data_IF_684746427959
#
_entry.id   IF_684746427959
#
_cell.length_a   1.000
_cell.length_b   1.000
_cell.length_c   1.000
_cell.angle_alpha   90.00
_cell.angle_beta   90.00
_cell.angle_gamma   90.00
#
_symmetry.space_group_name_H-M   'P 1'
#
loop_
_entity.id
_entity.type
_entity.pdbx_description
1 polymer ?
#
# COMPACT_ATOMS: atom_id res chain seq x y z
N UNK A 1 12.34 -15.99 -1.15
CA UNK A 1 11.53 -16.82 -2.31
C UNK A 1 11.71 -17.17 -3.32
N UNK A 2 11.98 -16.23 -4.21
CA UNK A 2 12.60 -16.28 -5.77
C UNK A 2 14.09 -16.81 -5.66
N UNK A 3 15.11 -16.32 -4.79
CA UNK A 3 16.76 -16.93 -4.97
C UNK A 3 16.44 -18.19 -4.59
N UNK A 4 15.86 -18.45 -3.47
CA UNK A 4 15.55 -19.92 -2.65
C UNK A 4 15.30 -20.91 -3.79
N UNK A 5 14.25 -19.95 -5.08
CA UNK A 5 13.57 -21.36 -6.14
C UNK A 5 14.54 -21.30 -7.22
N UNK A 6 14.94 -20.53 -7.49
CA UNK A 6 15.71 -20.33 -8.95
C UNK A 6 17.20 -20.02 -8.70
N UNK A 7 17.94 -19.58 -7.34
CA UNK A 7 18.86 -19.85 -7.14
C UNK A 7 19.42 -18.39 -7.36
N UNK A 8 20.33 -17.85 -6.56
CA UNK A 8 20.98 -16.80 -6.41
C UNK A 8 21.98 -16.49 -7.82
N UNK A 9 21.90 -16.91 -8.76
CA UNK A 9 23.13 -16.49 -9.78
C UNK A 9 21.78 -16.13 -11.03
N UNK A 10 20.94 -16.33 -10.36
CA UNK A 10 19.58 -16.14 -11.80
C UNK A 10 19.03 -14.66 -11.13
N UNK A 11 18.89 -14.41 -9.87
CA UNK A 11 18.13 -12.91 -9.25
C UNK A 11 19.19 -11.97 -8.70
N UNK A 12 19.57 -10.56 -9.30
CA UNK A 12 19.95 -9.80 -8.28
C UNK A 12 18.44 -8.92 -7.54
N UNK A 13 19.17 -8.52 -6.56
CA UNK A 13 17.85 -7.40 -5.73
C UNK A 13 18.65 -6.30 -5.52
N UNK A 14 17.56 -4.87 -4.97
CA UNK A 14 18.11 -4.16 -4.66
C UNK A 14 16.95 -3.42 -4.23
N UNK A 15 17.07 -2.50 -3.19
CA UNK A 15 15.70 -1.99 -2.47
C UNK A 15 15.88 -0.17 -2.54
N UNK A 16 14.72 0.16 -3.06
CA UNK A 16 15.22 1.54 -3.26
C UNK A 16 14.93 2.67 -1.68
N UNK A 17 15.38 3.90 -1.80
CA UNK A 17 15.58 4.71 -0.70
C UNK A 17 14.22 4.66 0.20
N UNK A 18 14.62 4.84 1.65
CA UNK A 18 13.66 4.66 2.47
C UNK A 18 12.80 6.37 2.34
N UNK A 19 13.67 7.17 1.75
CA UNK A 19 12.84 9.04 1.30
C UNK A 19 12.30 8.73 -0.15
N UNK A 20 11.81 7.58 -0.94
CA UNK A 20 11.53 7.22 -1.82
C UNK A 20 11.33 8.58 -2.44
N UNK A 21 10.04 9.12 -2.06
CA UNK A 21 9.56 9.97 -1.84
C UNK A 21 10.01 11.38 -3.22
N UNK A 22 11.06 11.74 -2.28
CA UNK A 22 12.30 13.12 -2.40
C UNK A 22 13.84 12.44 -3.24
N UNK A 23 13.66 11.04 -3.33
CA UNK A 23 14.86 10.54 -3.81
C UNK A 23 14.34 10.13 -5.03
N UNK A 24 13.45 10.24 -6.07
CA UNK A 24 13.35 9.04 -7.12
C UNK A 24 14.35 9.14 -8.28
N UNK A 25 15.35 10.10 -8.59
CA UNK A 25 16.20 9.62 -8.83
C UNK A 25 17.41 8.30 -9.09
N UNK A 26 17.35 8.29 -7.48
CA UNK A 26 18.13 7.27 -6.92
C UNK A 26 17.25 5.89 -7.25
N UNK A 27 15.95 5.60 -7.54
CA UNK A 27 15.36 4.56 -8.06
C UNK A 27 15.41 4.84 -9.43
N UNK A 28 15.38 5.41 -10.54
CA UNK A 28 15.95 5.35 -11.45
C UNK A 28 17.01 5.40 -11.91
N UNK A 29 17.81 5.09 -11.47
CA UNK A 29 19.40 5.57 -11.77
C UNK A 29 19.59 3.67 -11.11
N UNK A 30 18.73 3.47 -10.61
CA UNK A 30 19.07 1.52 -9.86
C UNK A 30 18.46 0.64 -10.78
N UNK A 31 17.59 1.42 -11.92
CA UNK A 31 16.85 0.48 -12.76
C UNK A 31 17.74 0.52 -14.10
N UNK A 32 18.24 1.67 -14.22
CA UNK A 32 19.10 2.22 -15.26
C UNK A 32 20.43 1.09 -15.57
N UNK A 33 21.29 0.84 -13.85
CA UNK A 33 21.98 -0.09 -13.49
C UNK A 33 21.96 -1.50 -13.69
N UNK A 34 20.36 -1.95 -13.18
CA UNK A 34 20.00 -2.93 -14.43
C UNK A 34 19.93 -3.33 -15.07
N UNK A 35 19.57 -2.70 -16.23
CA UNK A 35 19.34 -2.83 -17.44
C UNK A 35 20.63 -2.38 -18.42
N UNK A 36 21.71 -2.16 -17.40
CA UNK A 36 23.34 -2.09 -17.83
C UNK A 36 23.77 -3.67 -18.17
N UNK A 37 23.24 -4.11 -17.54
CA UNK A 37 23.83 -5.90 -17.63
C UNK A 37 22.88 -6.32 -18.80
N UNK A 38 23.75 -6.61 -20.03
CA UNK A 38 23.25 -7.89 -20.65
C UNK A 38 22.23 -9.14 -20.29
N UNK A 39 22.68 -9.26 -19.22
CA UNK A 39 22.32 -10.55 -18.97
C UNK A 39 20.57 -10.65 -18.29
N UNK A 40 20.46 -9.12 -17.79
CA UNK A 40 19.14 -9.13 -17.30
C UNK A 40 18.22 -8.93 -18.21
N UNK A 41 16.79 -10.02 -17.91
CA UNK A 41 15.84 -9.94 -19.24
C UNK A 41 14.66 -9.97 -18.41
N UNK A 42 14.48 -9.67 -17.08
CA UNK A 42 13.24 -9.35 -16.65
C UNK A 42 13.79 -8.15 -15.71
N UNK A 43 12.84 -6.86 -15.19
CA UNK A 43 13.00 -6.06 -14.02
C UNK A 43 11.76 -6.26 -13.62
N UNK A 44 11.54 -6.15 -12.07
CA UNK A 44 10.38 -6.59 -11.55
C UNK A 44 10.14 -5.78 -9.98
N UNK A 45 9.46 -4.34 -10.65
CA UNK A 45 9.26 -3.94 -9.56
C UNK A 45 8.16 -4.27 -8.11
N UNK A 46 8.51 -4.94 -7.29
CA UNK A 46 7.15 -5.64 -6.58
C UNK A 46 6.11 -4.29 -6.23
N UNK A 47 7.13 -3.29 -5.65
CA UNK A 47 5.93 -2.06 -5.32
C UNK A 47 6.84 -0.96 -6.47
N UNK A 48 6.21 -0.67 -7.47
CA UNK A 48 6.91 0.76 -8.28
C UNK A 48 6.68 2.01 -7.92
N UNK A 49 7.36 2.46 -7.40
CA UNK A 49 7.37 3.60 -6.42
C UNK A 49 7.62 5.06 -7.12
N UNK A 50 7.42 6.16 -7.04
CA UNK A 50 7.43 7.49 -8.04
C UNK A 50 8.90 7.65 -8.53
N UNK A 51 9.16 7.51 -9.64
CA UNK A 51 10.46 7.24 -10.79
C UNK A 51 10.25 5.89 -11.79
N UNK A 52 9.39 5.34 -10.81
CA UNK A 52 8.79 3.93 -11.85
C UNK A 52 9.61 4.23 -13.53
N UNK A 53 8.34 5.01 -13.80
CA UNK A 53 8.17 5.22 -15.06
C UNK A 53 9.30 5.52 -15.85
N UNK A 54 9.77 6.84 -15.11
CA UNK A 54 11.04 7.54 -15.85
C UNK A 54 12.52 6.42 -15.80
N UNK A 55 12.53 5.46 -14.93
CA UNK A 55 13.23 4.42 -14.99
C UNK A 55 12.98 3.43 -16.42
N UNK A 56 11.88 3.06 -16.52
CA UNK A 56 11.00 2.76 -17.68
C UNK A 56 11.92 2.96 -18.76
N UNK A 57 11.00 4.38 -19.20
CA UNK A 57 11.41 5.12 -20.15
C UNK A 57 13.11 4.89 -20.46
N UNK A 58 13.84 5.38 -19.52
CA UNK A 58 15.04 5.37 -19.39
C UNK A 58 15.63 4.26 -19.82
N UNK A 59 14.99 3.21 -19.98
CA UNK A 59 15.39 1.87 -20.17
C UNK A 59 15.39 1.35 -21.92
N UNK A 60 13.74 1.87 -22.41
CA UNK A 60 13.79 2.25 -23.44
C UNK A 60 14.63 3.05 -24.17
N UNK A 61 14.96 3.80 -23.60
CA UNK A 61 15.69 4.69 -24.51
C UNK A 61 17.29 4.24 -24.59
N UNK A 62 17.84 3.31 -23.63
CA UNK A 62 18.90 2.74 -24.02
C UNK A 62 18.52 1.64 -25.29
N UNK A 63 17.57 1.20 -25.99
CA UNK A 63 17.89 0.31 -26.80
C UNK A 63 17.34 -0.83 -26.69
N UNK A 64 16.89 -1.52 -24.91
CA UNK A 64 16.63 -2.54 -24.16
C UNK A 64 15.13 -2.55 -24.27
N UNK A 65 14.88 -3.27 -25.39
CA UNK A 65 13.78 -3.66 -25.57
C UNK A 65 13.11 -5.38 -25.35
N UNK A 66 14.96 -5.73 -25.06
CA UNK A 66 14.63 -7.08 -24.52
C UNK A 66 14.35 -7.43 -23.34
N UNK A 67 14.26 -6.10 -22.55
CA UNK A 67 13.78 -6.49 -20.95
C UNK A 67 12.28 -6.93 -20.84
N UNK A 68 11.79 -7.74 -20.29
CA UNK A 68 10.40 -7.36 -19.73
C UNK A 68 10.02 -6.72 -18.68
N UNK A 69 9.55 -5.68 -18.60
CA UNK A 69 9.50 -4.67 -17.36
C UNK A 69 7.82 -4.54 -16.53
N UNK A 70 8.09 -4.74 -15.38
CA UNK A 70 6.88 -5.12 -14.65
C UNK A 70 6.83 -4.43 -13.33
N UNK A 71 5.72 -3.47 -13.38
CA UNK A 71 5.26 -2.91 -12.40
C UNK A 71 3.75 -3.37 -11.51
N UNK A 72 4.71 -3.43 -10.17
CA UNK A 72 3.81 -4.41 -8.98
C UNK A 72 2.87 -3.27 -8.11
N UNK A 73 1.93 -2.99 -7.87
CA UNK A 73 1.25 -1.44 -7.36
C UNK A 73 1.67 -0.91 -7.20
N UNK A 74 1.78 -0.21 -8.11
CA UNK A 74 2.67 1.21 -8.57
C UNK A 74 1.41 2.36 -7.54
N UNK A 75 2.47 3.25 -7.49
CA UNK A 75 1.61 4.43 -7.09
C UNK A 75 1.47 5.87 -7.78
N UNK A 76 1.85 5.94 -8.96
CA UNK A 76 1.76 6.54 -10.25
C UNK A 76 0.43 6.01 -10.89
N UNK A 77 0.10 7.23 -11.86
CA UNK A 77 -1.13 7.14 -11.94
C UNK A 77 -1.00 6.10 -13.28
N UNK A 78 -2.46 5.10 -12.73
CA UNK A 78 -2.33 3.93 -13.80
C UNK A 78 -1.93 4.05 -15.14
N UNK A 79 -2.68 5.14 -15.77
CA UNK A 79 -2.34 5.31 -17.30
C UNK A 79 -1.07 5.46 -17.69
N UNK A 80 -0.20 6.05 -16.55
CA UNK A 80 1.00 6.51 -17.01
C UNK A 80 2.00 5.88 -16.76
N UNK A 81 1.43 4.55 -15.76
CA UNK A 81 3.23 3.52 -15.65
C UNK A 81 2.49 2.18 -16.81
N UNK A 82 0.81 2.56 -17.27
CA UNK A 82 0.59 1.65 -17.77
C UNK A 82 1.26 1.58 -19.55
N UNK A 83 1.98 2.87 -19.42
CA UNK A 83 2.23 3.26 -21.30
C UNK A 83 4.03 2.51 -21.30
N UNK A 84 4.26 2.76 -20.11
CA UNK A 84 6.03 2.11 -20.01
C UNK A 84 6.16 0.85 -19.11
N UNK A 85 4.99 0.28 -18.45
CA UNK A 85 5.39 -0.90 -18.76
C UNK A 85 4.78 -2.02 -19.13
N UNK A 86 5.33 -3.41 -19.72
CA UNK A 86 5.17 -4.58 -20.39
C UNK A 86 4.10 -4.89 -19.35
N UNK A 87 3.97 -5.10 -18.40
CA UNK A 87 3.04 -5.48 -17.35
C UNK A 87 2.45 -4.63 -16.08
N UNK A 88 1.46 -4.80 -15.91
CA UNK A 88 0.81 -3.39 -14.87
C UNK A 88 0.44 -4.43 -13.56
N UNK A 89 0.70 -4.89 -12.59
CA UNK A 89 -0.27 -5.56 -11.31
C UNK A 89 -0.47 -4.71 -9.87
N UNK A 90 -2.32 -4.53 -10.36
CA UNK A 90 -2.80 -3.94 -9.11
C UNK A 90 -3.12 -4.90 -8.47
N UNK A 91 -3.48 -4.96 -7.00
CA UNK A 91 -4.38 -5.29 -5.97
C UNK A 91 -5.50 -4.97 -6.67
N UNK A 92 -6.60 -5.47 -6.65
CA UNK A 92 -7.61 -4.94 -6.61
C UNK A 92 -8.69 -3.87 -5.61
N UNK A 93 -7.72 -2.87 -5.45
CA UNK A 93 -8.18 -1.98 -4.15
C UNK A 93 -9.83 -1.64 -3.52
N UNK A 94 -10.32 -1.43 -5.27
CA UNK A 94 -11.79 -1.03 -5.19
C UNK A 94 -12.69 -2.04 -4.36
N UNK A 95 -12.32 -3.20 -5.12
CA UNK A 95 -13.31 -4.18 -4.54
C UNK A 95 -12.90 -5.17 -3.14
N UNK A 96 -11.81 -4.38 -2.63
CA UNK A 96 -11.52 -4.49 -1.08
C UNK A 96 -12.17 -3.95 -0.53
N UNK A 97 -13.47 -3.32 -0.71
CA UNK A 97 -14.20 -2.00 0.00
C UNK A 97 -15.47 -3.43 0.13
N UNK A 98 -15.63 -4.19 -0.49
CA UNK A 98 -16.63 -5.03 -0.57
C UNK A 98 -16.18 -5.89 0.33
N UNK A 99 -15.42 -7.09 -0.07
CA UNK A 99 -14.63 -8.11 0.81
C UNK A 99 -14.25 -7.65 2.30
N UNK A 100 -14.27 -6.11 2.37
CA UNK A 100 -13.72 -5.66 3.97
C UNK A 100 -15.33 -5.73 4.61
N UNK A 101 -16.24 -5.00 3.92
CA UNK A 101 -17.40 -4.73 4.65
C UNK A 101 -18.20 -6.09 4.70
N UNK A 102 -18.24 -7.63 3.99
CA UNK A 102 -18.37 -8.56 4.22
C UNK A 102 -17.82 -9.30 5.11
N UNK A 103 -16.96 -9.38 5.39
CA UNK A 103 -15.93 -9.59 6.58
C UNK A 103 -16.62 -8.87 7.67
N UNK A 104 -16.92 -7.66 8.15
CA UNK A 104 -17.08 -6.74 8.99
C UNK A 104 -18.22 -7.33 9.04
N UNK A 105 -19.24 -7.58 8.07
CA UNK A 105 -20.68 -8.09 8.61
C UNK A 105 -21.12 -9.78 9.11
N UNK A 106 -19.80 -10.48 8.51
CA UNK A 106 -19.87 -11.81 9.35
C UNK A 106 -19.30 -11.90 10.67
N UNK A 107 -18.75 -10.91 10.74
CA UNK A 107 -18.21 -10.86 12.27
C UNK A 107 -19.30 -10.23 13.07
N UNK A 108 -20.27 -9.76 12.62
CA UNK A 108 -21.10 -8.42 13.16
C UNK A 108 -20.30 -7.74 14.07
N UNK A 109 -19.50 -6.85 13.18
CA UNK A 109 -19.17 -5.66 13.74
C UNK A 109 -20.07 -4.29 13.76
N UNK A 110 -20.08 -3.73 14.48
CA UNK A 110 -20.82 -2.73 14.74
C UNK A 110 -20.22 -1.18 14.42
N UNK A 111 -18.88 -1.51 14.36
CA UNK A 111 -18.16 0.25 14.09
C UNK A 111 -17.00 -0.75 13.26
N UNK A 112 -16.63 0.15 11.69
CA UNK A 112 -15.35 -0.23 11.27
C UNK A 112 -14.85 1.49 11.51
N UNK A 113 -13.72 1.22 12.28
CA UNK A 113 -12.39 2.90 11.88
C UNK A 113 -11.77 2.35 11.05
N UNK A 114 -11.64 3.64 10.13
CA UNK A 114 -11.21 3.66 8.73
C UNK A 114 -10.03 4.67 9.11
N UNK A 115 -8.38 4.49 9.50
CA UNK A 115 -7.32 5.33 8.97
C UNK A 115 -6.52 4.94 8.00
N UNK A 116 -6.80 6.75 7.76
CA UNK A 116 -5.72 7.36 6.36
C UNK A 116 -5.02 8.37 6.57
N UNK A 117 -4.51 9.07 5.83
CA UNK A 117 -3.65 10.72 5.30
C UNK A 117 -4.17 11.03 4.04
N UNK A 118 -4.33 12.38 3.68
CA UNK A 118 -4.36 13.11 2.55
C UNK A 118 -3.67 12.53 1.63
N UNK A 119 -2.40 11.90 1.54
CA UNK A 119 -1.90 11.74 0.51
C UNK A 119 -2.44 10.51 -0.10
N UNK A 120 -3.13 9.73 0.56
CA UNK A 120 -3.54 8.11 -0.06
C UNK A 120 -5.33 8.90 -0.03
N UNK A 121 -6.23 9.60 0.51
CA UNK A 121 -6.68 10.19 0.03
C UNK A 121 -7.05 10.96 -1.32
N UNK A 122 -5.84 11.15 -1.86
CA UNK A 122 -5.45 11.53 -3.18
C UNK A 122 -5.65 11.13 -4.15
N UNK A 123 -5.44 9.19 -3.80
CA UNK A 123 -5.21 8.55 -4.91
C UNK A 123 -6.64 7.44 -5.27
N UNK A 124 -6.96 7.99 -6.66
CA UNK A 124 -8.28 7.44 -7.36
C UNK A 124 -8.84 5.97 -6.69
N UNK A 125 -7.72 4.79 -6.43
CA UNK A 125 -8.21 3.80 -6.27
C UNK A 125 -8.50 3.19 -4.73
N UNK A 126 -7.77 3.78 -4.37
CA UNK A 126 -8.02 4.26 -2.55
C UNK A 126 -9.20 5.07 -2.29
N UNK A 127 -9.61 6.27 -3.15
CA UNK A 127 -10.90 6.83 -2.71
C UNK A 127 -12.23 5.69 -3.17
N UNK A 128 -11.71 4.85 -4.18
CA UNK A 128 -12.65 4.22 -4.87
C UNK A 128 -13.41 3.27 -3.55
N UNK A 129 -11.98 2.58 -3.01
CA UNK A 129 -12.36 1.79 -2.03
C UNK A 129 -12.89 2.17 -0.72
N UNK A 130 -12.51 3.71 -0.37
CA UNK A 130 -13.40 4.31 0.70
C UNK A 130 -14.78 4.43 0.53
N UNK A 131 -15.14 4.91 -0.90
CA UNK A 131 -16.51 5.08 -1.21
C UNK A 131 -17.63 3.78 -1.06
N UNK A 132 -16.55 3.18 -1.44
CA UNK A 132 -17.64 1.56 -1.16
C UNK A 132 -17.70 0.90 0.27
N UNK A 133 -16.59 1.64 1.14
CA UNK A 133 -16.64 1.02 2.31
C UNK A 133 -17.99 1.79 3.21
N UNK A 134 -17.68 2.98 2.24
CA UNK A 134 -18.63 4.05 3.25
C UNK A 134 -20.27 3.56 2.71
N UNK A 135 -20.55 3.39 1.70
CA UNK A 135 -21.47 2.80 0.66
C UNK A 135 -22.08 1.73 1.41
N UNK A 136 -21.86 0.10 1.55
CA UNK A 136 -21.76 -0.38 2.12
C UNK A 136 -22.01 -0.56 3.70
N UNK A 137 -21.01 0.08 4.41
CA UNK A 137 -21.60 0.44 6.21
C UNK A 137 -23.00 0.80 6.16
N UNK A 138 -23.26 2.06 5.43
CA UNK A 138 -24.74 2.23 5.40
C UNK A 138 -25.70 0.98 5.09
N UNK A 139 -25.55 0.72 4.08
CA UNK A 139 -26.67 -0.94 3.93
C UNK A 139 -26.70 -1.27 4.94
N UNK A 140 -25.61 -2.03 5.40
CA UNK A 140 -25.46 -2.72 6.63
C UNK A 140 -26.08 -1.89 7.89
N UNK A 141 -25.69 -0.97 8.27
CA UNK A 141 -25.72 -0.64 9.71
C UNK A 141 -24.69 -0.39 10.43
N UNK A 142 -23.17 -0.08 9.81
CA UNK A 142 -22.18 -0.47 10.43
C UNK A 142 -21.82 1.23 10.57
N UNK A 143 -21.65 1.38 11.85
CA UNK A 143 -21.17 2.88 11.52
C UNK A 143 -19.68 2.75 11.28
N UNK A 144 -19.11 3.92 10.47
CA UNK A 144 -18.17 3.90 9.44
C UNK A 144 -17.56 5.52 10.10
N UNK A 145 -16.37 5.47 10.51
CA UNK A 145 -15.67 6.20 11.12
C UNK A 145 -14.22 6.47 10.30
N UNK A 146 -14.16 7.85 9.69
CA UNK A 146 -12.91 8.10 9.55
C UNK A 146 -11.61 9.08 10.66
N UNK A 147 -10.65 8.25 10.23
CA UNK A 147 -10.02 8.81 11.48
C UNK A 147 -8.50 9.42 10.29
N UNK A 148 -7.93 10.53 10.87
CA UNK A 148 -6.65 11.04 9.86
C UNK A 148 -5.54 10.79 10.68
N UNK A 149 -4.78 9.99 10.28
CA UNK A 149 -3.19 9.82 10.71
C UNK A 149 -2.17 10.09 10.21
N UNK A 150 -1.17 10.99 10.84
CA UNK A 150 0.27 10.91 10.24
C UNK A 150 0.32 10.19 9.31
N UNK A 151 1.26 10.71 8.17
CA UNK A 151 1.33 10.00 6.84
C UNK A 151 2.80 9.30 7.20
N UNK A 152 3.28 8.26 6.99
CA UNK A 152 4.50 7.77 7.48
C UNK A 152 5.30 7.49 6.20
N UNK A 153 5.38 8.41 5.35
CA UNK A 153 6.37 9.20 4.27
C UNK A 153 6.40 10.63 5.23
N UNK A 154 5.81 11.37 5.36
CA UNK A 154 6.12 12.65 5.90
C UNK A 154 7.51 12.69 7.32
N UNK A 155 7.84 14.09 7.19
CA UNK A 155 8.79 14.19 7.83
C UNK A 155 9.29 13.58 9.28
N UNK A 156 7.90 13.42 10.44
CA UNK A 156 7.59 12.72 11.12
C UNK A 156 7.82 11.43 10.97
N UNK A 157 7.52 10.55 10.05
CA UNK A 157 8.05 9.59 9.29
C UNK A 157 6.59 8.33 9.72
N UNK A 158 6.90 7.31 10.02
CA UNK A 158 6.42 6.01 10.14
C UNK A 158 6.03 6.24 11.61
N UNK A 159 7.36 5.97 12.40
CA UNK A 159 7.36 6.11 14.02
C UNK A 159 6.11 6.76 14.64
N UNK A 160 5.95 8.40 13.63
CA UNK A 160 4.52 8.86 14.00
C UNK A 160 3.61 8.31 13.85
N UNK A 161 3.05 7.59 12.83
CA UNK A 161 2.11 7.23 12.50
C UNK A 161 1.67 5.92 13.81
N UNK A 162 2.39 4.95 13.77
CA UNK A 162 2.67 4.20 14.84
C UNK A 162 2.38 4.39 15.94
N UNK A 163 3.41 5.34 16.26
CA UNK A 163 2.29 6.12 18.42
C UNK A 163 1.02 6.31 17.78
N UNK A 164 1.01 7.19 16.90
CA UNK A 164 -0.53 7.66 17.07
C UNK A 164 -1.78 7.05 16.55
N UNK A 165 -1.49 5.49 15.94
CA UNK A 165 -2.19 3.94 16.31
C UNK A 165 -2.24 3.88 17.49
N UNK A 166 -1.15 3.33 17.53
CA UNK A 166 -1.13 3.03 19.38
C UNK A 166 -1.93 3.37 20.50
N UNK A 167 -2.20 5.14 20.48
CA UNK A 167 -2.45 5.54 21.11
C UNK A 167 -3.97 5.81 20.73
N UNK A 168 -4.63 5.75 19.73
CA UNK A 168 -6.24 6.01 18.98
C UNK A 168 -6.85 5.01 19.82
N UNK A 169 -6.05 3.65 19.20
CA UNK A 169 -6.83 2.39 19.14
C UNK A 169 -7.78 2.05 20.79
N UNK A 170 -7.00 2.29 21.65
CA UNK A 170 -7.47 3.04 23.10
C UNK A 170 -8.58 3.60 23.18
N UNK A 171 -8.40 4.74 22.53
CA UNK A 171 -9.70 5.72 22.99
C UNK A 171 -10.57 5.48 21.99
N UNK A 172 -10.84 4.91 21.17
CA UNK A 172 -11.79 4.46 19.91
C UNK A 172 -11.99 3.24 20.86
N UNK A 173 -11.56 2.68 21.47
CA UNK A 173 -12.36 1.34 21.80
C UNK A 173 -13.47 1.68 22.93
N UNK A 174 -12.18 2.83 24.14
CA UNK A 174 -13.26 3.29 24.97
C UNK A 174 -14.53 4.25 25.01
N UNK A 175 -14.68 4.87 23.57
CA UNK A 175 -15.62 5.63 22.86
C UNK A 175 -16.66 4.62 22.58
N UNK A 176 -16.82 3.18 22.34
CA UNK A 176 -17.33 2.60 21.43
C UNK A 176 -17.23 1.64 22.61
N UNK A 177 -17.88 1.22 24.05
CA UNK A 177 -17.71 0.34 24.75
C UNK A 177 -18.71 0.05 24.59
N UNK A 178 -18.47 -1.89 24.48
CA UNK A 178 -19.55 -3.35 24.48
C UNK A 178 -19.64 -2.96 23.11
N UNK A 179 -19.26 -2.35 21.86
CA UNK A 179 -19.42 -2.44 20.71
C UNK A 179 -18.38 -3.18 20.18
N UNK A 180 -18.56 -4.25 19.32
CA UNK A 180 -17.15 -4.94 18.49
C UNK A 180 -16.83 -3.76 16.86
N UNK A 181 -15.54 -3.56 17.35
CA UNK A 181 -14.97 -2.26 16.59
C UNK A 181 -14.12 -3.42 15.79
N UNK A 182 -14.20 -2.77 14.06
CA UNK A 182 -13.22 -3.34 13.36
C UNK A 182 -12.30 -1.62 12.98
N UNK A 183 -11.15 -2.46 13.01
CA UNK A 183 -9.97 -1.01 12.46
C UNK A 183 -9.31 -1.72 11.05
N UNK A 184 -9.26 -0.62 10.09
CA UNK A 184 -8.86 -0.74 9.07
C UNK A 184 -7.43 0.77 8.96
N UNK A 185 -6.50 0.25 8.40
CA UNK A 185 -5.38 1.11 8.25
C UNK A 185 -5.31 1.03 5.98
N UNK A 186 -4.82 2.50 5.65
CA UNK A 186 -4.78 2.17 4.41
C UNK A 186 -3.23 1.87 4.03
N UNK A 187 -2.08 1.92 4.72
CA UNK A 187 -0.98 1.78 4.77
C UNK A 187 -0.83 0.51 5.95
N UNK A 188 0.00 -0.32 4.59
CA UNK A 188 1.08 -1.53 6.19
C UNK A 188 1.60 -0.92 6.52
N UNK A 189 2.30 0.21 6.93
CA UNK A 189 3.17 0.76 7.83
C UNK A 189 2.73 0.77 8.76
N UNK A 190 1.63 0.80 9.25
CA UNK A 190 0.69 0.94 10.23
C UNK A 190 -0.10 -0.37 10.88
N UNK A 191 0.16 -1.30 10.70
CA UNK A 191 -0.28 -2.40 10.31
C UNK A 191 0.19 -3.43 12.06
N UNK A 192 1.14 -3.44 12.07
CA UNK A 192 2.33 -3.67 13.47
C UNK A 192 1.47 -2.87 14.69
N UNK A 193 1.51 -2.37 14.52
CA UNK A 193 0.74 -1.00 15.75
C UNK A 193 -0.60 -1.21 15.87
N UNK A 194 -1.42 -1.37 14.81
CA UNK A 194 -2.60 -1.67 14.61
C UNK A 194 -2.67 -3.43 15.53
N UNK A 195 -1.95 -4.09 15.42
CA UNK A 195 -1.93 -5.49 15.73
C UNK A 195 -1.62 -5.45 16.95
N UNK A 196 -0.30 -4.67 17.48
CA UNK A 196 0.05 -4.69 18.82
C UNK A 196 -1.59 -4.20 19.87
N UNK A 197 -1.64 -2.52 19.20
CA UNK A 197 -2.70 -2.25 20.02
C UNK A 197 -4.28 -2.93 20.38
N UNK A 198 -4.62 -3.87 19.15
CA UNK A 198 -5.42 -4.86 19.51
C UNK A 198 -5.32 -6.02 19.88
N UNK A 199 -4.57 -6.29 20.48
CA UNK A 199 -4.24 -7.35 21.10
C UNK A 199 -4.66 -7.63 22.53
N UNK A 200 -4.73 -6.55 23.57
CA UNK A 200 -5.59 -6.60 24.52
C UNK A 200 -7.19 -5.93 24.39
N UNK A 201 -7.23 -6.08 23.27
CA UNK A 201 -9.02 -5.18 23.66
C UNK A 201 -9.53 -6.44 22.66
N UNK A 202 -10.70 -7.29 23.55
CA UNK A 202 -11.32 -8.31 23.46
C UNK A 202 -12.43 -7.81 22.23
N UNK A 203 -12.59 -6.72 22.07
CA UNK A 203 -13.81 -6.26 20.90
C UNK A 203 -13.13 -5.73 19.59
N UNK A 204 -11.86 -5.74 19.80
CA UNK A 204 -11.08 -5.19 18.63
C UNK A 204 -11.05 -6.48 17.61
N UNK A 205 -11.07 -5.66 16.29
CA UNK A 205 -11.10 -6.55 15.26
C UNK A 205 -10.23 -5.78 13.90
N UNK A 206 -9.05 -6.67 13.32
CA UNK A 206 -8.36 -6.02 12.24
C UNK A 206 -7.51 -6.93 10.90
#
# INVERSE_FOLDING_TARGET
>A
KAIATYGADHIVTATYPDNFMSEMETTVSTLVSFASDPDVKAIVMCQAVPGAKAGFDKIREMGRDDILLIAGTPQEDPAVISAAADIVMYADEVAQGDTIMETCANWGIDVLIHYSFPRHMAMELIVGRHTLLKENAEMLGIEFVDVTAPDPTAEAGLSASQQFILEDVPQQMAKYEGKKVAFFTTNCGMQPSLQAACLDEPNAYY
#
